data_IF_247221108395
#
_entry.id   IF_247221108395
#
_cell.length_a   1.000
_cell.length_b   1.000
_cell.length_c   1.000
_cell.angle_alpha   90.00
_cell.angle_beta   90.00
_cell.angle_gamma   90.00
#
_symmetry.space_group_name_H-M   'P 1'
#
loop_
_entity.id
_entity.type
_entity.pdbx_description
1 polymer ?
#
# COMPACT_ATOMS: atom_id res chain seq x y z
N UNK A 1 -11.69 -39.82 -16.82
CA UNK A 1 -10.66 -39.32 -16.60
C UNK A 1 -10.37 -38.04 -16.02
N UNK A 2 -10.50 -37.49 -14.59
CA UNK A 2 -10.11 -36.28 -14.27
C UNK A 2 -8.74 -35.80 -14.78
N UNK A 3 -8.18 -35.11 -15.44
CA UNK A 3 -7.04 -35.00 -15.88
C UNK A 3 -6.36 -34.13 -14.71
N UNK A 4 -5.41 -35.30 -13.88
CA UNK A 4 -4.53 -34.69 -12.91
C UNK A 4 -3.83 -33.63 -12.84
N UNK A 5 -3.46 -33.16 -14.47
CA UNK A 5 -2.56 -32.46 -14.11
C UNK A 5 -3.96 -30.74 -14.16
N UNK A 6 -4.73 -31.03 -14.61
CA UNK A 6 -5.43 -29.65 -14.79
C UNK A 6 -5.83 -29.18 -13.63
N UNK A 7 -6.38 -30.06 -12.51
CA UNK A 7 -6.06 -30.15 -10.60
C UNK A 7 -5.28 -29.29 -10.06
N UNK A 8 -4.18 -29.76 -10.63
CA UNK A 8 -2.68 -29.07 -10.17
C UNK A 8 -2.57 -27.49 -10.25
N UNK A 9 -2.99 -27.41 -11.33
CA UNK A 9 -2.90 -26.23 -12.06
C UNK A 9 -4.08 -25.24 -11.38
N UNK A 10 -5.09 -25.75 -11.68
CA UNK A 10 -6.20 -24.98 -10.62
C UNK A 10 -6.14 -24.54 -9.15
N UNK A 11 -5.07 -25.05 -8.31
CA UNK A 11 -4.83 -24.77 -6.93
C UNK A 11 -3.08 -24.40 -7.01
N UNK A 12 -2.75 -24.06 -8.10
CA UNK A 12 -1.73 -23.14 -8.20
C UNK A 12 -2.43 -21.50 -8.32
N UNK A 13 -3.45 -21.76 -9.52
CA UNK A 13 -3.89 -20.12 -9.56
C UNK A 13 -4.90 -20.03 -8.52
N UNK A 14 -5.42 -20.61 -7.66
CA UNK A 14 -5.86 -19.94 -6.21
C UNK A 14 -5.56 -19.58 -5.09
N UNK A 15 -3.81 -20.40 -5.62
CA UNK A 15 -2.58 -19.64 -4.04
C UNK A 15 -2.25 -18.44 -4.82
N UNK A 16 -2.15 -17.94 -6.02
CA UNK A 16 -1.39 -17.47 -6.95
C UNK A 16 -2.58 -16.42 -6.36
N UNK A 17 -3.81 -15.97 -6.97
CA UNK A 17 -4.85 -15.19 -6.21
C UNK A 17 -5.28 -14.69 -5.12
N UNK A 18 -4.96 -15.87 -4.04
CA UNK A 18 -5.24 -15.39 -2.69
C UNK A 18 -3.70 -14.17 -2.72
N UNK A 19 -2.92 -15.04 -2.76
CA UNK A 19 -1.54 -13.90 -2.60
C UNK A 19 -1.59 -12.83 -2.91
N UNK A 20 -2.53 -12.38 -4.33
CA UNK A 20 -2.62 -11.50 -4.95
C UNK A 20 -3.35 -10.64 -4.22
N UNK A 21 -4.49 -10.88 -3.56
CA UNK A 21 -5.53 -9.76 -3.35
C UNK A 21 -5.05 -9.69 -1.39
N UNK A 22 -4.08 -10.82 -0.55
CA UNK A 22 -3.44 -10.66 0.54
C UNK A 22 -2.74 -9.12 0.24
N UNK A 23 -1.74 -9.14 -0.87
CA UNK A 23 -0.94 -7.97 -1.17
C UNK A 23 -1.40 -6.67 -1.26
N UNK A 24 -2.92 -6.56 -2.22
CA UNK A 24 -3.20 -5.75 -2.58
C UNK A 24 -3.93 -5.19 -1.54
N UNK A 25 -4.82 -5.89 -0.38
CA UNK A 25 -5.07 -5.59 0.81
C UNK A 25 -4.34 -5.09 1.99
N UNK A 26 -2.64 -5.57 2.06
CA UNK A 26 -1.78 -4.74 2.77
C UNK A 26 -1.33 -3.86 1.98
N UNK A 27 -0.85 -3.75 0.63
CA UNK A 27 -1.16 -2.11 0.25
C UNK A 27 -1.72 -0.91 0.62
N UNK A 28 -3.18 -1.18 0.15
CA UNK A 28 -3.96 -0.52 1.24
C UNK A 28 -3.74 0.31 2.28
N UNK A 29 -3.91 -0.70 3.65
CA UNK A 29 -3.79 -0.86 4.85
C UNK A 29 -2.31 -0.09 5.02
N UNK A 30 -1.56 -0.22 4.42
CA UNK A 30 0.06 0.50 4.60
C UNK A 30 -0.09 1.78 3.78
N UNK A 31 -0.56 2.41 2.82
CA UNK A 31 -1.17 3.27 2.57
C UNK A 31 -1.57 4.28 3.26
N UNK A 32 -2.99 3.91 4.04
CA UNK A 32 -3.40 4.49 4.58
C UNK A 32 -3.19 4.42 5.97
N UNK A 33 -2.05 3.69 6.72
CA UNK A 33 -1.02 3.87 7.30
C UNK A 33 -0.24 4.95 7.03
N UNK A 34 0.46 5.01 6.28
CA UNK A 34 1.12 6.03 5.86
C UNK A 34 0.97 7.60 5.90
N UNK A 35 -0.59 7.36 5.26
CA UNK A 35 -0.98 8.39 5.14
C UNK A 35 -1.52 9.18 6.33
N UNK A 36 -1.85 8.42 7.67
CA UNK A 36 -1.77 8.80 8.95
C UNK A 36 -0.51 8.92 9.90
N UNK A 37 0.45 8.32 9.40
CA UNK A 37 1.34 7.92 10.82
C UNK A 37 2.98 8.65 9.95
N UNK A 38 3.09 8.62 8.48
CA UNK A 38 3.95 8.43 7.42
C UNK A 38 4.08 10.00 7.74
N UNK A 39 5.71 10.45 6.99
CA UNK A 39 6.17 11.75 6.87
C UNK A 39 6.16 12.33 5.75
N UNK A 40 5.78 13.60 5.49
CA UNK A 40 6.02 14.21 4.27
C UNK A 40 7.35 15.55 4.62
N UNK A 41 8.07 15.50 3.77
CA UNK A 41 8.64 17.09 3.48
C UNK A 41 7.94 17.81 2.35
N UNK A 42 8.36 19.02 3.54
CA UNK A 42 6.87 20.65 2.80
C UNK A 42 8.33 21.29 3.12
N UNK A 43 8.54 22.26 1.54
CA UNK A 43 9.50 23.31 1.34
C UNK A 43 8.26 24.97 1.27
N UNK A 44 8.76 25.37 2.54
CA UNK A 44 8.04 26.75 2.10
C UNK A 44 8.68 27.30 1.55
N UNK A 45 8.06 28.84 1.71
CA UNK A 45 8.78 29.83 0.90
C UNK A 45 9.92 30.93 1.18
N UNK A 46 10.07 30.32 2.73
CA UNK A 46 11.39 30.75 3.15
C UNK A 46 12.31 30.00 3.29
N UNK A 47 12.29 28.68 2.50
CA UNK A 47 13.92 27.39 2.13
C UNK A 47 13.74 26.87 3.63
N UNK A 48 12.82 26.90 4.37
CA UNK A 48 13.05 25.80 5.50
C UNK A 48 12.03 24.22 4.58
N UNK A 49 12.81 23.78 5.19
CA UNK A 49 12.52 22.16 4.78
C UNK A 49 11.82 21.88 6.61
N UNK A 50 10.79 21.20 6.65
CA UNK A 50 10.08 20.79 7.44
C UNK A 50 9.84 19.83 7.07
N UNK A 51 10.00 18.32 8.16
CA UNK A 51 9.42 17.15 8.11
C UNK A 51 7.90 17.03 9.38
N UNK A 52 6.88 16.71 8.04
CA UNK A 52 5.41 17.04 8.84
C UNK A 52 5.53 15.66 8.65
N UNK A 53 4.33 14.87 10.06
CA UNK A 53 3.70 13.52 10.07
C UNK A 53 2.70 13.48 10.49
N UNK A 54 2.08 12.76 9.35
CA UNK A 54 0.53 12.32 9.44
C UNK A 54 -0.35 13.28 8.87
N UNK A 55 -1.38 13.78 9.81
CA UNK A 55 -2.32 14.81 8.94
C UNK A 55 -1.88 16.16 9.08
N UNK A 56 -0.82 16.32 9.72
CA UNK A 56 -0.20 17.25 9.51
C UNK A 56 0.25 17.77 8.13
N UNK A 57 0.55 16.49 6.94
CA UNK A 57 0.82 16.25 5.60
C UNK A 57 -0.28 16.80 4.95
N UNK A 58 -1.57 16.59 5.27
CA UNK A 58 -2.45 17.29 4.69
C UNK A 58 -3.08 18.42 4.71
N UNK A 59 -2.14 19.11 5.95
CA UNK A 59 -2.89 20.71 5.88
C UNK A 59 -2.48 21.84 5.02
N UNK A 60 -3.08 22.75 4.71
CA UNK A 60 -3.02 23.76 3.45
C UNK A 60 -1.34 24.37 4.35
N UNK A 61 -0.19 24.76 3.51
CA UNK A 61 0.44 25.85 4.28
C UNK A 61 -0.56 27.32 4.20
N UNK A 62 -0.84 27.42 5.54
CA UNK A 62 -1.39 28.96 5.96
C UNK A 62 -0.37 29.48 6.22
#
# INVERSE_FOLDING_TARGET
>A
MQNSQTFKWQRILLLTAVGFIAVMVLATVYQEWRKRNGWCMRFYTDVKQQTLYGTECQKPAS
#
